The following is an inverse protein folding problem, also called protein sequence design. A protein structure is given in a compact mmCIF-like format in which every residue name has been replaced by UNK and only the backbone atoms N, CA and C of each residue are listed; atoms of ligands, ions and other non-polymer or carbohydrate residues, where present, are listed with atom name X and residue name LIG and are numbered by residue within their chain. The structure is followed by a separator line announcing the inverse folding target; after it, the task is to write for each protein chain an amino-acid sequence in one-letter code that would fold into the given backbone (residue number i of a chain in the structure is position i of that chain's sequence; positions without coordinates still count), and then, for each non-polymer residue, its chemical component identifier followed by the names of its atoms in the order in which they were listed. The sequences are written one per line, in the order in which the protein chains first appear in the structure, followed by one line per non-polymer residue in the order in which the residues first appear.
data_IF_619975672083
#
_entry.id   IF_619975672083
#
_cell.length_a   1.000
_cell.length_b   1.000
_cell.length_c   1.000
_cell.angle_alpha   90.00
_cell.angle_beta   90.00
_cell.angle_gamma   90.00
#
_symmetry.space_group_name_H-M   'P 1'
#
loop_
_entity.id
_entity.type
_entity.pdbx_description
1 polymer ?
#
# COMPACT_ATOMS: atom_id res chain seq x y z
N UNK A 1 4.83 -17.04 22.33
CA UNK A 1 5.96 -17.67 22.89
C UNK A 1 6.76 -18.38 21.66
N UNK A 2 7.59 -18.17 20.89
CA UNK A 2 7.99 -18.87 19.86
C UNK A 2 9.00 -19.40 20.18
N UNK A 3 9.00 -20.67 19.66
CA UNK A 3 10.20 -21.84 19.90
C UNK A 3 11.79 -21.63 19.64
N UNK A 4 12.33 -22.05 20.72
CA UNK A 4 13.33 -21.38 20.93
C UNK A 4 14.09 -22.16 19.68
N UNK A 5 14.10 -23.21 19.25
CA UNK A 5 14.18 -23.83 17.98
C UNK A 5 13.71 -23.27 16.52
N UNK A 6 12.58 -22.73 16.63
CA UNK A 6 12.30 -22.21 15.71
C UNK A 6 13.34 -20.52 15.11
N UNK A 7 13.21 -19.92 16.47
CA UNK A 7 14.03 -18.59 16.19
C UNK A 7 15.55 -18.96 15.79
N UNK A 8 16.45 -20.12 16.65
CA UNK A 8 17.33 -20.39 15.88
C UNK A 8 17.41 -20.86 14.55
N UNK A 9 16.19 -21.47 13.89
CA UNK A 9 16.28 -21.75 12.20
C UNK A 9 15.92 -20.77 11.66
N UNK A 10 15.61 -19.50 11.74
CA UNK A 10 15.10 -18.51 11.12
C UNK A 10 16.34 -17.86 10.92
N UNK A 11 16.98 -18.41 12.06
CA UNK A 11 18.57 -16.96 12.14
C UNK A 11 19.27 -17.48 11.23
N UNK A 12 19.45 -19.02 10.99
CA UNK A 12 20.53 -19.73 10.21
C UNK A 12 20.79 -19.65 8.93
N UNK A 13 22.41 -19.54 8.64
CA UNK A 13 22.51 -18.94 7.07
C UNK A 13 21.69 -19.81 6.04
N UNK A 14 21.46 -21.24 6.28
CA UNK A 14 19.96 -22.04 5.56
C UNK A 14 19.27 -21.07 5.11
N UNK A 15 18.01 -20.54 6.49
CA UNK A 15 17.19 -20.53 6.47
C UNK A 15 17.21 -18.93 5.48
N UNK A 16 18.29 -17.93 5.70
CA UNK A 16 18.45 -17.02 4.80
C UNK A 16 18.86 -17.05 3.78
N UNK A 17 19.75 -18.60 3.24
CA UNK A 17 19.83 -18.56 1.58
C UNK A 17 18.66 -18.60 0.96
N UNK A 18 17.89 -19.70 1.92
CA UNK A 18 16.39 -19.92 0.85
C UNK A 18 15.84 -18.97 1.20
N UNK A 19 15.77 -17.85 1.98
CA UNK A 19 14.98 -17.14 1.83
C UNK A 19 15.08 -16.11 0.91
N UNK A 20 16.56 -15.66 0.63
CA UNK A 20 17.05 -14.72 -0.50
C UNK A 20 17.11 -15.36 -1.69
N UNK A 21 16.97 -16.69 -2.03
CA UNK A 21 16.62 -17.42 -3.19
C UNK A 21 15.41 -17.35 -3.57
N UNK A 22 14.20 -17.19 -2.67
CA UNK A 22 13.25 -17.39 -3.09
C UNK A 22 12.76 -15.89 -3.29
N UNK A 23 12.88 -14.46 -2.80
CA UNK A 23 13.14 -13.74 -3.05
C UNK A 23 13.69 -13.14 -4.19
N UNK A 24 15.14 -13.71 -4.24
CA UNK A 24 15.21 -13.43 -5.89
C UNK A 24 14.22 -14.14 -7.27
N UNK A 25 13.75 -15.55 -6.86
CA UNK A 25 12.73 -16.16 -8.09
C UNK A 25 11.56 -15.35 -8.16
N UNK A 26 10.72 -14.71 -6.91
CA UNK A 26 9.99 -13.88 -6.88
C UNK A 26 9.87 -12.71 -7.86
N UNK A 27 11.17 -11.52 -7.20
CA UNK A 27 11.58 -10.33 -7.85
C UNK A 27 11.73 -10.74 -9.50
N UNK A 28 12.67 -11.53 -10.16
CA UNK A 28 12.63 -12.11 -11.40
C UNK A 28 11.57 -12.51 -12.31
N UNK A 29 10.83 -13.39 -11.77
CA UNK A 29 9.51 -13.65 -12.03
C UNK A 29 8.55 -12.54 -12.34
N UNK A 30 8.27 -11.59 -11.10
CA UNK A 30 7.74 -9.93 -10.83
C UNK A 30 8.24 -8.98 -12.36
N UNK A 31 9.50 -9.16 -12.54
CA UNK A 31 9.96 -8.72 -13.57
C UNK A 31 9.64 -8.90 -14.96
N UNK A 32 9.45 -10.11 -15.44
CA UNK A 32 9.16 -10.30 -16.18
C UNK A 32 7.90 -10.66 -16.88
N UNK A 33 6.68 -10.58 -15.94
CA UNK A 33 5.51 -10.20 -15.87
C UNK A 33 5.08 -9.01 -15.78
N UNK A 34 5.92 -7.69 -15.32
CA UNK A 34 5.99 -6.41 -15.32
C UNK A 34 6.19 -6.16 -16.99
N UNK A 35 7.42 -6.82 -17.44
CA UNK A 35 7.92 -6.02 -18.15
C UNK A 35 6.92 -6.65 -19.99
N UNK A 36 6.47 -7.69 -20.05
CA UNK A 36 5.10 -8.37 -20.53
C UNK A 36 3.78 -7.85 -20.59
N UNK A 37 3.57 -7.27 -19.23
CA UNK A 37 2.21 -6.53 -19.13
C UNK A 37 2.23 -4.80 -19.51
N UNK A 38 3.84 -4.52 -19.32
CA UNK A 38 3.83 -3.14 -19.55
C UNK A 38 4.27 -2.53 -21.18
N UNK A 39 4.73 -3.59 -21.55
CA UNK A 39 4.91 -3.39 -22.87
C UNK A 39 4.00 -3.24 -23.81
N UNK A 40 2.68 -3.97 -23.62
CA UNK A 40 1.27 -3.50 -24.63
C UNK A 40 0.38 -2.58 -23.91
N UNK A 41 0.66 -1.52 -24.95
CA UNK A 41 0.12 -0.68 -24.13
C UNK A 41 -1.21 -0.23 -24.43
N UNK A 42 -2.25 -1.34 -24.53
CA UNK A 42 -3.79 -1.93 -24.46
C UNK A 42 -3.65 -2.40 -22.60
N UNK A 43 -2.97 -2.96 -22.12
CA UNK A 43 -3.11 -3.42 -20.91
C UNK A 43 -3.72 -2.74 -19.73
N UNK A 44 -3.01 -1.07 -19.57
CA UNK A 44 -3.31 0.07 -18.58
C UNK A 44 -4.56 0.24 -19.28
N UNK A 45 -5.00 0.26 -20.60
CA UNK A 45 -6.16 0.92 -20.48
C UNK A 45 -7.40 -0.21 -20.40
N UNK A 46 -7.24 -1.54 -20.19
CA UNK A 46 -7.67 -2.67 -20.01
C UNK A 46 -7.88 -2.77 -18.30
N UNK A 47 -7.02 -2.53 -17.87
CA UNK A 47 -7.38 -2.29 -16.27
C UNK A 47 -8.00 -1.21 -16.08
N UNK A 48 -8.47 -0.34 -16.73
CA UNK A 48 -9.07 0.71 -16.10
C UNK A 48 -10.91 0.11 -16.78
N UNK A 49 -11.07 -0.31 -17.78
CA UNK A 49 -12.06 -1.05 -17.80
C UNK A 49 -12.37 -2.39 -17.03
N UNK A 50 -11.58 -2.76 -16.39
CA UNK A 50 -11.93 -3.81 -15.25
C UNK A 50 -12.23 -3.00 -14.18
N UNK A 51 -11.26 -2.08 -13.42
CA UNK A 51 -11.47 -1.19 -12.26
C UNK A 51 -13.06 -1.07 -12.51
N UNK A 52 -13.86 -0.37 -13.46
CA UNK A 52 -14.81 0.26 -13.99
C UNK A 52 -16.10 -0.96 -13.44
N UNK A 53 -15.67 -2.21 -14.12
CA UNK A 53 -17.04 -3.60 -13.77
C UNK A 53 -16.33 -4.08 -12.04
N UNK A 54 -15.32 -4.16 -11.79
CA UNK A 54 -15.72 -4.66 -10.64
C UNK A 54 -16.12 -3.55 -9.81
N UNK A 55 -15.65 -2.71 -9.66
CA UNK A 55 -15.91 -1.25 -8.41
C UNK A 55 -17.20 -2.09 -8.18
N UNK A 56 -18.17 -2.01 -9.63
CA UNK A 56 -20.11 -1.56 -9.61
C UNK A 56 -20.54 -3.26 -8.91
N UNK A 57 -19.58 -4.13 -9.18
CA UNK A 57 -20.13 -5.80 -8.95
C UNK A 57 -20.13 -5.56 -7.16
N UNK A 58 -19.02 -5.75 -7.07
CA UNK A 58 -18.39 -5.51 -4.99
C UNK A 58 -18.60 -5.07 -4.51
N UNK A 59 -19.46 -3.56 -5.30
CA UNK A 59 -20.03 -2.62 -4.05
C UNK A 59 -21.10 -3.25 -3.62
N UNK A 60 -21.97 -3.53 -4.43
CA UNK A 60 -23.05 -3.94 -4.41
C UNK A 60 -23.33 -4.87 -3.59
N UNK A 61 -22.38 -5.98 -3.49
CA UNK A 61 -22.62 -6.81 -2.66
C UNK A 61 -22.09 -6.65 -1.29
N UNK A 62 -20.84 -6.13 -1.35
CA UNK A 62 -20.99 -5.36 0.04
C UNK A 62 -21.98 -4.53 0.64
N UNK A 63 -22.48 -3.77 -0.05
CA UNK A 63 -23.35 -2.83 0.89
C UNK A 63 -24.66 -3.95 1.04
N UNK A 64 -24.99 -5.00 0.16
CA UNK A 64 -26.23 -5.65 0.48
C UNK A 64 -25.80 -6.00 2.15
N UNK A 65 -24.86 -6.95 1.31
CA UNK A 65 -24.56 -8.22 3.03
C UNK A 65 -23.88 -7.68 3.73
N UNK A 66 -23.06 -6.53 3.97
CA UNK A 66 -22.23 -6.28 5.20
C UNK A 66 -22.52 -5.29 6.00
N UNK A 67 -23.52 -4.18 5.53
CA UNK A 67 -23.95 -2.91 5.92
C UNK A 67 -25.08 -2.82 5.58
N UNK A 68 -25.99 -3.38 5.21
CA UNK A 68 -27.08 -3.37 5.04
C UNK A 68 -28.21 -2.70 6.50
N UNK A 69 -27.64 -2.83 7.32
CA UNK A 69 -28.10 -2.61 8.81
C UNK A 69 -27.74 -1.27 9.14
N UNK A 70 -26.67 -1.51 8.98
CA UNK A 70 -25.66 -0.14 9.10
C UNK A 70 -25.95 1.00 8.96
N UNK A 71 -26.41 0.89 7.26
CA UNK A 71 -26.03 2.37 6.68
C UNK A 71 -26.92 2.22 5.24
N UNK A 72 -27.07 3.23 4.35
CA UNK A 72 -28.44 3.46 3.49
C UNK A 72 -27.94 2.81 2.17
N UNK A 73 -28.31 1.74 1.86
CA UNK A 73 -27.39 0.82 0.63
C UNK A 73 -27.11 1.32 -0.74
N UNK A 74 -27.86 2.58 -0.92
CA UNK A 74 -27.65 3.51 -2.23
C UNK A 74 -26.40 4.33 -2.09
N UNK A 75 -26.41 4.87 -0.54
CA UNK A 75 -25.18 5.89 0.14
C UNK A 75 -24.19 5.03 0.28
N UNK A 76 -24.15 3.58 0.64
CA UNK A 76 -22.98 2.71 1.00
C UNK A 76 -22.63 2.28 -0.49
N UNK A 77 -23.30 2.01 -1.09
CA UNK A 77 -22.64 1.72 -2.56
C UNK A 77 -22.17 2.78 -3.70
N UNK A 78 -22.57 4.06 -3.70
CA UNK A 78 -22.00 5.28 -4.34
C UNK A 78 -20.26 5.16 -3.56
N UNK A 79 -20.62 5.11 -2.03
CA UNK A 79 -19.39 5.43 -1.77
C UNK A 79 -18.23 4.72 -1.80
N UNK A 80 -18.79 3.29 -1.46
CA UNK A 80 -17.63 2.29 -1.83
C UNK A 80 -17.47 2.09 -3.28
N UNK A 81 -17.95 2.48 -4.08
CA UNK A 81 -17.73 2.80 -6.07
C UNK A 81 -16.64 3.53 -6.36
N UNK A 82 -16.72 5.19 -5.43
CA UNK A 82 -15.83 5.61 -5.43
C UNK A 82 -14.60 5.35 -4.46
N UNK A 83 -14.37 5.17 -3.37
CA UNK A 83 -13.42 4.33 -2.76
C UNK A 83 -12.48 3.76 -3.61
N UNK A 84 -13.55 2.10 -4.27
CA UNK A 84 -12.48 1.18 -4.86
C UNK A 84 -11.80 1.91 -6.26
N UNK A 85 -12.75 2.82 -6.73
CA UNK A 85 -12.11 3.51 -8.16
C UNK A 85 -10.47 4.70 -7.56
N UNK A 86 -10.84 5.05 -6.78
CA UNK A 86 -9.79 5.79 -6.35
C UNK A 86 -8.65 4.70 -5.90
N UNK A 87 -8.92 4.04 -5.43
CA UNK A 87 -8.03 3.13 -4.41
C UNK A 87 -7.03 2.13 -5.80
N UNK A 88 -7.91 1.53 -6.58
CA UNK A 88 -7.14 1.06 -8.13
C UNK A 88 -6.88 2.18 -8.89
N UNK A 89 -6.96 3.52 -9.15
CA UNK A 89 -6.45 4.39 -10.00
C UNK A 89 -4.72 4.81 -9.00
N UNK A 90 -4.92 5.16 -8.07
CA UNK A 90 -3.60 4.90 -7.33
C UNK A 90 -2.83 4.24 -7.67
N UNK A 91 -2.80 2.96 -8.02
CA UNK A 91 -1.75 1.95 -7.63
C UNK A 91 -1.31 1.93 -8.91
N UNK A 92 -2.20 2.28 -10.56
CA UNK A 92 -1.88 2.50 -11.94
C UNK A 92 -0.64 2.44 -11.86
N UNK A 93 -0.07 3.75 -11.41
CA UNK A 93 1.54 4.22 -11.73
C UNK A 93 2.67 3.78 -11.16
N UNK A 94 2.00 2.69 -10.23
CA UNK A 94 3.63 1.84 -9.73
C UNK A 94 3.54 0.99 -10.76
N UNK A 95 3.10 0.36 -11.39
CA UNK A 95 2.80 -0.88 -12.34
C UNK A 95 4.13 -1.00 -13.06
N UNK A 96 3.72 0.16 -13.87
CA UNK A 96 4.72 0.12 -14.92
C UNK A 96 5.97 1.08 -14.91
N UNK A 97 6.09 1.72 -13.86
CA UNK A 97 7.43 2.94 -13.39
C UNK A 97 8.09 1.72 -12.76
N UNK A 98 10.01 2.57 -13.46
CA UNK A 98 10.84 1.85 -13.10
C UNK A 98 11.97 2.83 -12.51
N UNK A 99 12.81 1.69 -11.60
CA UNK A 99 13.78 2.83 -10.69
C UNK A 99 14.97 3.05 -11.84
N UNK A 100 15.29 4.13 -12.14
CA UNK A 100 16.37 4.90 -12.63
C UNK A 100 17.84 3.92 -12.60
N UNK A 101 18.14 3.73 -11.33
CA UNK A 101 19.30 2.94 -10.93
C UNK A 101 19.46 1.16 -11.20
N UNK A 102 18.19 0.68 -10.78
CA UNK A 102 18.21 -0.49 -11.49
C UNK A 102 17.91 -1.00 -12.63
N UNK A 103 16.62 -0.60 -13.07
CA UNK A 103 15.72 -0.55 -14.12
C UNK A 103 14.46 -1.70 -13.78
N UNK A 104 14.64 -1.78 -12.08
CA UNK A 104 13.53 -3.02 -11.78
C UNK A 104 12.19 -2.06 -11.69
N UNK A 105 11.12 -2.68 -11.60
CA UNK A 105 9.61 -2.29 -11.83
C UNK A 105 9.26 -1.80 -10.03
N UNK A 106 9.22 -0.47 -9.87
CA UNK A 106 8.52 -0.27 -8.33
C UNK A 106 7.85 -1.16 -7.06
N UNK A 107 6.75 -1.69 -8.07
CA UNK A 107 6.08 -2.96 -7.82
C UNK A 107 7.14 -3.90 -7.67
N UNK A 108 7.87 -4.50 -8.57
CA UNK A 108 8.83 -5.23 -7.74
C UNK A 108 9.99 -4.97 -6.56
N UNK A 109 10.42 -3.52 -6.80
CA UNK A 109 10.95 -3.08 -5.31
C UNK A 109 10.24 -3.38 -4.24
N UNK A 110 8.73 -2.80 -4.74
CA UNK A 110 7.87 -2.88 -3.43
C UNK A 110 7.88 -4.38 -2.86
N UNK A 111 7.70 -5.13 -3.41
CA UNK A 111 7.44 -6.86 -3.58
C UNK A 111 8.51 -7.63 -2.63
N UNK A 112 9.68 -6.72 -3.10
CA UNK A 112 10.96 -7.07 -2.11
C UNK A 112 11.15 -6.69 -0.96
N UNK A 113 11.04 -5.41 -0.38
CA UNK A 113 10.61 -5.14 0.77
C UNK A 113 9.60 -5.73 1.53
N UNK A 114 8.15 -6.34 0.65
CA UNK A 114 7.23 -6.79 1.97
C UNK A 114 7.57 -7.92 2.12
N UNK A 115 8.83 -9.23 1.18
CA UNK A 115 9.37 -10.38 1.21
C UNK A 115 10.55 -10.32 1.96
N UNK A 116 11.26 -9.08 2.28
CA UNK A 116 12.40 -8.80 3.24
C UNK A 116 11.50 -8.98 4.34
N UNK A 117 10.55 -7.69 5.11
CA UNK A 117 10.34 -8.12 6.31
C UNK A 117 8.83 -7.85 5.76
N UNK A 118 7.89 -8.60 5.75
CA UNK A 118 6.60 -8.08 6.20
C UNK A 118 5.88 -7.09 6.81
N UNK A 119 6.46 -7.32 8.20
CA UNK A 119 6.71 -6.13 9.22
C UNK A 119 6.77 -4.55 8.90
N UNK A 120 7.78 -4.64 8.50
CA UNK A 120 7.78 -3.44 8.60
C UNK A 120 7.49 -2.63 7.40
N UNK A 121 7.41 -3.66 5.79
CA UNK A 121 6.15 -3.22 5.19
C UNK A 121 4.89 -2.65 5.34
N UNK A 122 4.05 -3.30 6.20
CA UNK A 122 2.69 -2.99 6.59
C UNK A 122 3.39 -1.67 7.40
N UNK A 123 4.12 -1.40 8.47
CA UNK A 123 4.15 -0.18 9.29
C UNK A 123 4.85 0.84 8.41
N UNK A 124 5.45 0.68 7.29
CA UNK A 124 5.69 1.81 5.99
C UNK A 124 4.07 2.10 5.69
N UNK A 125 3.23 1.12 4.94
CA UNK A 125 2.43 1.46 4.64
C UNK A 125 0.82 1.76 5.18
N UNK A 126 1.03 1.71 6.35
CA UNK A 126 -0.42 1.84 7.83
C UNK A 126 0.18 3.50 8.17
N UNK A 127 -0.73 3.97 8.55
CA UNK A 127 -0.63 5.03 9.48
C UNK A 127 0.21 4.87 10.30
N UNK A 128 0.78 5.87 11.35
CA UNK A 128 1.27 5.76 12.46
C UNK A 128 0.72 5.95 13.65
N UNK A 129 0.10 5.55 13.99
CA UNK A 129 -0.77 5.70 15.39
C UNK A 129 -0.08 5.93 16.92
N UNK A 130 0.93 5.68 16.84
CA UNK A 130 1.94 5.63 17.76
C UNK A 130 3.69 5.66 17.69
N UNK A 131 4.43 6.34 18.61
CA UNK A 131 5.86 6.28 18.13
C UNK A 131 6.77 5.35 18.03
N UNK A 132 5.30 4.08 19.06
CA UNK A 132 6.49 2.75 19.38
C UNK A 132 6.72 2.15 17.59
N UNK A 133 6.14 2.49 16.63
CA UNK A 133 5.83 2.05 15.27
C UNK A 133 7.67 1.69 15.30
N UNK A 134 8.43 3.09 15.48
CA UNK A 134 9.82 3.23 14.74
C UNK A 134 10.52 2.52 15.48
N UNK A 135 10.58 1.38 14.87
CA UNK A 135 11.63 0.24 15.44
C UNK A 135 12.66 0.47 14.03
N UNK A 136 14.12 0.54 15.05
CA UNK A 136 15.49 0.45 13.96
C UNK A 136 15.24 0.00 13.42
N UNK A 137 15.07 -1.25 13.20
CA UNK A 137 15.19 -2.51 12.07
C UNK A 137 14.05 -2.13 10.94
N UNK A 138 13.07 -1.64 10.90
CA UNK A 138 12.03 -1.10 9.79
C UNK A 138 12.65 0.23 9.53
N UNK A 139 13.54 1.16 10.16
CA UNK A 139 13.78 2.35 10.15
C UNK A 139 15.54 1.70 9.14
N UNK A 140 16.09 1.11 9.48
CA UNK A 140 17.28 0.82 8.46
C UNK A 140 17.16 0.44 7.53
N UNK A 141 15.92 -0.32 7.54
CA UNK A 141 15.25 -1.58 5.75
C UNK A 141 14.88 0.19 5.23
N UNK A 142 13.89 0.91 5.50
CA UNK A 142 13.85 2.07 5.09
C UNK A 142 14.60 3.03 4.11
N UNK A 143 15.30 3.69 5.11
CA UNK A 143 16.23 4.18 4.43
C UNK A 143 17.49 3.26 3.45
N UNK A 144 17.86 1.96 3.40
CA UNK A 144 18.57 1.23 2.30
C UNK A 144 17.81 1.64 1.21
N UNK A 145 16.25 0.93 1.15
CA UNK A 145 15.29 1.28 0.43
C UNK A 145 15.10 2.45 -0.39
N UNK A 146 15.42 3.69 0.21
CA UNK A 146 15.19 5.41 -0.72
C UNK A 146 16.53 5.18 -0.62
N UNK A 147 18.13 5.19 -0.09
CA UNK A 147 19.36 5.36 -0.75
C UNK A 147 19.45 4.38 -2.62
N UNK A 148 18.67 3.09 -2.23
CA UNK A 148 19.19 1.60 -3.77
C UNK A 148 18.17 2.92 -4.63
N UNK A 149 17.03 2.36 -4.10
CA UNK A 149 15.52 3.16 -5.39
C UNK A 149 14.85 4.28 -4.86
N UNK A 150 15.38 5.73 -4.84
CA UNK A 150 14.78 7.24 -4.42
C UNK A 150 13.34 7.31 -4.56
N UNK A 151 13.62 6.85 -6.03
CA UNK A 151 12.22 7.27 -7.10
C UNK A 151 11.11 6.29 -6.61
N UNK A 152 11.09 4.88 -6.73
CA UNK A 152 10.47 3.80 -6.26
C UNK A 152 9.80 3.89 -4.68
N UNK A 153 10.77 4.60 -3.79
CA UNK A 153 10.13 4.82 -2.28
C UNK A 153 9.42 6.16 -2.34
N UNK A 154 9.58 7.00 -3.12
CA UNK A 154 9.01 7.76 -3.01
C UNK A 154 7.36 8.00 -3.47
N UNK A 155 7.30 6.67 -4.71
CA UNK A 155 6.04 6.64 -5.24
C UNK A 155 5.20 5.85 -4.19
N UNK A 156 6.05 5.05 -3.19
CA UNK A 156 5.81 3.87 -2.12
C UNK A 156 5.23 5.00 -1.06
N UNK A 157 5.77 5.55 -0.45
CA UNK A 157 5.96 6.99 0.67
C UNK A 157 3.93 7.85 -0.03
N UNK A 158 3.99 8.32 -1.57
CA UNK A 158 2.72 8.90 -2.22
C UNK A 158 1.85 8.51 -2.21
N UNK A 159 2.22 6.80 -2.73
CA UNK A 159 0.91 5.77 -2.18
C UNK A 159 0.11 5.57 -0.77
N UNK A 160 0.93 5.14 0.07
CA UNK A 160 0.81 4.98 1.31
C UNK A 160 -0.05 6.38 1.83
N UNK A 161 0.80 7.90 1.68
CA UNK A 161 0.09 9.17 1.99
C UNK A 161 -1.38 9.27 1.56
N UNK A 162 -1.30 8.84 0.27
CA UNK A 162 -2.77 9.17 -0.06
C UNK A 162 -3.75 7.91 -0.30
N UNK A 163 -3.44 6.69 -0.20
CA UNK A 163 -4.54 5.82 0.26
C UNK A 163 -4.82 5.64 1.92
N UNK A 164 -4.26 6.20 2.66
CA UNK A 164 -4.50 7.19 4.11
C UNK A 164 -5.40 7.99 3.58
N UNK A 165 -5.30 9.01 3.13
CA UNK A 165 -5.96 10.01 3.00
C UNK A 165 -7.70 9.34 2.15
N UNK A 166 -7.63 8.16 1.32
CA UNK A 166 -8.65 7.66 0.64
C UNK A 166 -9.30 6.63 2.31
N UNK A 167 -9.06 6.33 2.39
CA UNK A 167 -9.23 5.60 3.21
C UNK A 167 -10.26 6.11 4.46
N UNK A 168 -9.21 6.89 4.84
CA UNK A 168 -10.04 8.25 5.96
C UNK A 168 -11.35 8.89 5.30
N UNK A 169 -10.58 9.59 4.12
CA UNK A 169 -12.42 9.99 3.43
C UNK A 169 -13.63 8.85 3.21
N UNK A 170 -12.81 7.73 2.77
CA UNK A 170 -14.25 6.56 2.67
C UNK A 170 -14.90 6.56 4.04
N UNK A 171 -13.93 6.27 4.95
CA UNK A 171 -15.26 5.96 6.36
C UNK A 171 -15.54 7.12 6.63
N UNK A 172 -15.06 8.24 6.69
CA UNK A 172 -16.05 9.40 6.91
C UNK A 172 -17.52 9.56 5.73
N UNK A 173 -17.41 9.73 4.67
CA UNK A 173 -18.29 9.61 4.10
C UNK A 173 -19.63 8.33 3.75
N UNK A 174 -18.59 7.08 4.55
CA UNK A 174 -19.53 6.00 4.56
C UNK A 174 -20.42 6.16 6.15
N UNK A 175 -19.58 6.36 6.83
CA UNK A 175 -20.23 6.93 8.32
C UNK A 175 -21.11 7.80 8.69
N UNK A 176 -21.13 9.07 7.70
CA UNK A 176 -22.14 10.08 7.56
C UNK A 176 -23.44 9.84 7.45
N UNK A 177 -23.52 9.08 6.96
CA UNK A 177 -25.14 8.47 6.56
C UNK A 177 -25.52 6.83 7.62
N UNK A 178 -24.81 6.79 8.36
CA UNK A 178 -24.80 5.93 9.62
C UNK A 178 -26.49 6.02 9.99
N UNK A 179 -27.06 4.73 10.31
CA UNK A 179 -28.32 5.06 11.03
C UNK A 179 -28.49 5.69 12.40
N UNK A 180 -27.40 4.94 13.13
CA UNK A 180 -26.97 4.96 14.43
C UNK A 180 -26.34 6.63 14.39
N UNK A 181 -27.19 7.30 15.33
CA UNK A 181 -26.30 8.63 15.72
C UNK A 181 -24.84 8.56 16.27
N UNK A 182 -24.57 7.62 17.26
CA UNK A 182 -23.72 7.88 18.04
C UNK A 182 -22.42 7.29 17.34
N UNK A 183 -22.60 6.69 15.88
CA UNK A 183 -21.62 6.17 14.97
C UNK A 183 -21.08 7.48 14.19
N UNK A 184 -22.35 8.49 13.77
CA UNK A 184 -21.82 9.51 13.39
C UNK A 184 -20.94 10.57 14.39
N UNK A 185 -21.26 10.67 15.13
CA UNK A 185 -20.36 11.28 16.37
C UNK A 185 -18.93 11.26 16.44
N UNK A 186 -18.99 9.50 16.52
CA UNK A 186 -17.37 8.72 16.15
C UNK A 186 -16.39 9.82 15.62
N UNK A 187 -16.85 9.97 13.85
CA UNK A 187 -16.23 10.69 13.41
C UNK A 187 -15.39 11.62 13.52
N UNK A 188 -15.94 12.56 14.42
CA UNK A 188 -15.83 14.06 14.63
C UNK A 188 -14.42 13.71 15.86
N UNK A 189 -13.90 12.90 16.37
CA UNK A 189 -12.95 12.49 16.93
C UNK A 189 -11.98 11.43 16.44
N UNK A 190 -12.03 11.60 14.82
CA UNK A 190 -10.89 10.65 14.06
C UNK A 190 -9.89 12.01 13.63
N UNK A 191 -8.64 12.09 13.39
CA UNK A 191 -7.41 12.79 12.78
C UNK A 191 -7.91 12.99 11.35
N UNK A 192 -7.73 14.24 11.57
CA UNK A 192 -8.02 14.77 9.71
C UNK A 192 -6.53 14.39 8.85
N UNK A 193 -5.15 14.31 9.77
CA UNK A 193 -4.14 13.59 8.90
C UNK A 193 -4.02 12.25 10.02
N UNK A 194 -3.04 11.52 9.29
CA UNK A 194 -2.32 10.37 10.07
C UNK A 194 -0.92 10.93 9.28
N UNK A 195 -0.11 10.73 10.39
CA UNK A 195 1.37 10.90 9.66
C UNK A 195 1.98 9.87 9.00
N UNK A 196 2.87 9.45 7.81
CA UNK A 196 3.38 8.40 7.22
C UNK A 196 4.74 7.86 8.45
N UNK A 197 4.93 6.85 7.95
CA UNK A 197 5.98 6.13 8.57
C UNK A 197 7.24 6.57 8.37
N UNK A 198 7.48 7.53 7.01
CA UNK A 198 8.53 8.69 6.55
C UNK A 198 8.48 10.28 8.03
N UNK A 199 7.03 10.48 8.05
CA UNK A 199 6.71 11.91 8.73
C UNK A 199 7.47 11.12 10.08
N UNK A 200 6.95 10.29 10.87
CA UNK A 200 6.94 10.09 12.22
C UNK A 200 8.33 9.02 12.50
N UNK A 201 8.97 8.58 11.68
CA UNK A 201 10.09 7.85 12.40
C UNK A 201 11.52 8.03 11.31
N UNK A 202 11.29 9.02 10.55
CA UNK A 202 12.26 9.75 9.25
C UNK A 202 12.70 11.11 9.63
N UNK A 203 11.63 11.58 9.93
CA UNK A 203 11.65 13.21 10.32
C UNK A 203 11.25 13.59 8.46
N UNK A 204 11.51 14.98 8.74
CA UNK A 204 10.84 15.98 6.93
C UNK A 204 12.07 15.26 6.16
N UNK A 205 11.47 14.82 5.05
CA UNK A 205 12.36 14.48 4.08
C UNK A 205 13.69 14.99 3.39
N UNK A 206 14.84 14.84 3.79
CA UNK A 206 15.82 15.95 3.31
C UNK A 206 15.49 15.80 2.03
N UNK A 207 15.55 17.32 1.09
CA UNK A 207 14.76 17.58 -0.30
C UNK A 207 16.03 16.93 -0.68
N UNK A 208 15.42 15.67 -1.58
CA UNK A 208 16.33 15.00 -2.94
C UNK A 208 15.13 15.43 -3.77
N UNK A 209 15.66 16.63 -4.69
CA UNK A 209 15.02 17.35 -5.58
C UNK A 209 13.59 16.54 -6.51
N UNK A 210 12.70 17.65 -6.80
CA UNK A 210 11.52 16.83 -7.76
C UNK A 210 11.99 16.60 -9.07
N UNK A 211 12.93 15.35 -9.62
CA UNK A 211 13.33 15.12 -10.15
C UNK A 211 12.13 13.86 -11.51
N UNK A 212 11.02 14.81 -11.65
CA UNK A 212 10.14 14.28 -12.42
C UNK A 212 10.03 14.11 -13.66
N UNK A 213 10.51 13.94 -14.28
CA UNK A 213 10.62 13.92 -15.84
C UNK A 213 9.92 12.38 -16.16
N UNK A 214 8.63 12.78 -16.37
CA UNK A 214 7.94 11.72 -17.92
C UNK A 214 8.05 10.23 -17.25
#
# INVERSE_FOLDING_TARGET
MEAPLARKFVNSSLAKFYKDSAIKMVRSWTHRSFAEFCDVNDCIYRLEDFDLSYRKCYSSAICATALANEIPYDHCKKTMEIFMYRHMYINLPMICSKSSNTGSFCSEESYGLFLQSPECYIRFMIPVLSEKTCSAECVSLWAHAQSNSPGCTRHLEYHAQRLTGITLKFMRDLISAAKDPEKREFMDHLPKHFRTFQQACMGPATTLAPGLVV
#
